data_IF_590346185219
#
_entry.id   IF_590346185219
#
_cell.length_a   1.000
_cell.length_b   1.000
_cell.length_c   1.000
_cell.angle_alpha   90.00
_cell.angle_beta   90.00
_cell.angle_gamma   90.00
#
_symmetry.space_group_name_H-M   'P 1'
#
loop_
_entity.id
_entity.type
_entity.pdbx_description
1 polymer ?
#
# COMPACT_ATOMS: atom_id res chain seq x y z
N UNK A 1 -10.39 18.95 2.30
CA UNK A 1 -9.88 17.74 1.57
C UNK A 1 -8.96 16.35 2.53
N UNK A 2 -9.51 15.33 3.07
CA UNK A 2 -8.33 14.43 3.50
C UNK A 2 -7.26 13.74 2.20
N UNK A 3 -6.89 13.22 3.06
CA UNK A 3 -5.42 12.61 2.20
C UNK A 3 -6.07 11.61 0.85
N UNK A 4 -7.01 10.78 1.18
CA UNK A 4 -7.80 9.88 0.73
C UNK A 4 -8.43 10.89 -0.96
N UNK A 5 -9.01 11.78 -0.46
CA UNK A 5 -9.88 12.93 -1.44
C UNK A 5 -8.53 13.33 -2.51
N UNK A 6 -7.61 13.62 -1.98
CA UNK A 6 -6.67 14.01 -2.51
C UNK A 6 -5.81 13.23 -3.65
N UNK A 7 -5.95 11.85 -3.46
CA UNK A 7 -5.33 10.91 -4.26
C UNK A 7 -6.25 10.45 -5.29
N UNK A 8 -7.63 10.17 -5.01
CA UNK A 8 -8.79 10.57 -5.99
C UNK A 8 -8.22 11.43 -7.15
N UNK A 9 -8.14 12.82 -6.66
CA UNK A 9 -8.05 14.19 -7.42
C UNK A 9 -6.94 13.71 -8.05
N UNK A 10 -5.48 13.35 -7.63
CA UNK A 10 -4.24 13.15 -8.22
C UNK A 10 -4.67 12.11 -9.46
N UNK A 11 -5.22 10.71 -9.56
CA UNK A 11 -5.82 10.09 -10.26
C UNK A 11 -6.27 10.04 -11.31
N UNK A 12 -7.72 11.02 -10.95
CA UNK A 12 -8.63 11.96 -12.25
C UNK A 12 -7.52 12.76 -12.95
N UNK A 13 -6.96 13.40 -12.39
CA UNK A 13 -6.21 14.79 -12.79
C UNK A 13 -4.87 13.83 -13.78
N UNK A 14 -4.22 13.05 -13.51
CA UNK A 14 -3.40 12.53 -14.43
C UNK A 14 -4.03 11.45 -15.51
N UNK A 15 -4.87 10.66 -15.57
CA UNK A 15 -6.17 10.17 -16.54
C UNK A 15 -6.53 11.91 -17.51
N UNK A 16 -7.10 12.66 -17.09
CA UNK A 16 -7.13 14.09 -17.51
C UNK A 16 -5.94 14.21 -18.38
N UNK A 17 -4.93 14.40 -17.99
CA UNK A 17 -3.76 14.88 -18.96
C UNK A 17 -3.91 13.79 -19.96
N UNK A 18 -3.41 12.35 -19.26
CA UNK A 18 -2.91 11.29 -20.13
C UNK A 18 -3.74 11.60 -21.25
N UNK A 19 -5.02 11.66 -21.62
CA UNK A 19 -6.07 11.66 -22.38
C UNK A 19 -5.93 13.23 -23.30
N UNK A 20 -5.56 14.22 -22.56
CA UNK A 20 -5.46 15.51 -23.34
C UNK A 20 -4.58 15.70 -24.42
N UNK A 21 -3.01 14.53 -23.61
CA UNK A 21 -1.95 14.28 -24.55
C UNK A 21 -2.32 13.58 -25.44
N UNK A 22 -3.26 12.52 -25.71
CA UNK A 22 -3.89 11.63 -26.32
C UNK A 22 -4.52 11.96 -27.59
N UNK A 23 -5.45 13.23 -27.28
CA UNK A 23 -5.80 13.98 -28.22
C UNK A 23 -4.94 15.47 -28.90
N UNK A 24 -3.79 15.41 -28.46
CA UNK A 24 -3.17 16.23 -28.66
C UNK A 24 -3.23 18.13 -28.19
N UNK A 25 -4.10 18.09 -27.42
CA UNK A 25 -4.50 19.44 -26.68
C UNK A 25 -3.57 19.70 -25.81
N UNK A 26 -2.24 19.01 -25.42
CA UNK A 26 -1.08 19.65 -25.15
C UNK A 26 -0.35 19.89 -25.63
N UNK A 27 -0.28 19.56 -27.30
CA UNK A 27 0.92 19.74 -28.15
C UNK A 27 0.39 21.68 -28.85
N UNK A 28 1.47 21.99 -29.19
CA UNK A 28 1.60 23.43 -29.77
C UNK A 28 2.25 23.71 -31.13
N UNK A 29 3.13 22.54 -31.17
CA UNK A 29 4.13 22.99 -32.11
C UNK A 29 4.78 21.26 -32.51
N UNK A 30 5.33 20.85 -33.59
CA UNK A 30 5.86 19.77 -33.61
C UNK A 30 7.52 20.31 -33.43
N UNK A 31 7.72 21.09 -32.61
CA UNK A 31 9.32 21.55 -32.58
C UNK A 31 9.97 21.05 -31.22
N UNK A 32 8.51 21.12 -30.28
CA UNK A 32 8.46 20.75 -28.61
C UNK A 32 7.96 19.68 -28.25
N UNK A 33 8.08 19.00 -27.58
CA UNK A 33 7.61 17.87 -26.91
C UNK A 33 6.42 17.96 -26.31
N UNK A 34 6.30 19.14 -25.42
CA UNK A 34 5.28 19.89 -24.74
C UNK A 34 5.12 21.02 -24.93
N UNK A 35 3.87 21.94 -25.13
CA UNK A 35 3.88 23.33 -24.71
C UNK A 35 4.72 23.51 -23.44
N UNK A 36 5.04 24.90 -23.28
CA UNK A 36 5.85 26.09 -22.21
C UNK A 36 7.06 24.81 -21.34
N UNK A 37 8.13 23.94 -22.27
CA UNK A 37 8.83 23.58 -22.07
C UNK A 37 9.90 24.54 -22.16
N UNK A 38 10.65 24.71 -20.64
CA UNK A 38 11.94 25.70 -20.87
C UNK A 38 13.13 24.83 -20.57
N UNK A 39 13.78 25.05 -21.74
CA UNK A 39 15.25 23.87 -21.80
C UNK A 39 16.41 24.35 -20.57
N UNK A 40 16.02 25.28 -19.41
CA UNK A 40 16.87 25.63 -18.57
C UNK A 40 16.62 25.09 -17.04
N UNK A 41 15.25 24.59 -17.14
CA UNK A 41 14.59 24.12 -16.14
C UNK A 41 14.32 22.83 -16.48
N UNK A 42 13.82 22.60 -17.54
CA UNK A 42 13.43 20.88 -17.84
C UNK A 42 14.54 20.24 -19.08
N UNK A 43 15.86 20.46 -18.53
CA UNK A 43 16.88 19.96 -20.05
C UNK A 43 16.07 18.46 -19.91
N UNK A 44 15.97 17.15 -18.84
CA UNK A 44 15.61 16.50 -19.98
C UNK A 44 14.52 16.03 -20.73
N UNK A 45 13.45 16.97 -20.42
CA UNK A 45 12.30 16.55 -21.28
C UNK A 45 13.02 17.05 -22.85
N UNK A 46 13.47 18.47 -22.58
CA UNK A 46 13.42 19.13 -23.89
C UNK A 46 14.34 18.48 -24.80
N UNK A 47 15.41 17.61 -24.05
CA UNK A 47 16.63 16.50 -24.94
C UNK A 47 15.38 15.34 -25.98
N UNK A 48 14.02 15.06 -25.44
CA UNK A 48 13.17 13.77 -25.97
C UNK A 48 13.13 14.68 -27.31
N UNK A 49 12.93 13.76 -28.49
CA UNK A 49 12.72 13.81 -29.78
C UNK A 49 10.70 13.92 -29.64
N UNK A 50 10.94 15.00 -30.76
CA UNK A 50 9.18 15.94 -29.86
C UNK A 50 8.26 14.99 -30.96
N UNK A 51 8.05 14.05 -30.92
CA UNK A 51 6.89 12.99 -31.21
C UNK A 51 5.75 12.39 -31.06
N UNK A 52 4.84 12.14 -31.59
CA UNK A 52 3.18 11.80 -30.55
C UNK A 52 3.26 10.88 -29.98
N UNK A 53 4.32 9.39 -30.28
CA UNK A 53 4.60 8.48 -29.63
C UNK A 53 5.40 9.23 -28.06
N UNK A 54 6.25 9.79 -28.26
CA UNK A 54 7.14 10.29 -27.06
C UNK A 54 6.31 11.06 -26.17
N UNK A 55 5.32 11.68 -26.83
CA UNK A 55 4.41 12.37 -26.10
C UNK A 55 3.60 11.46 -25.11
N UNK A 56 3.28 10.44 -25.60
CA UNK A 56 1.92 9.75 -25.28
C UNK A 56 3.29 8.72 -24.15
N UNK A 57 4.16 8.39 -24.29
CA UNK A 57 4.86 7.46 -23.33
C UNK A 57 5.39 8.43 -22.58
N UNK A 58 5.29 9.78 -22.43
CA UNK A 58 6.21 10.67 -21.16
C UNK A 58 4.79 10.90 -20.22
N UNK A 59 3.27 10.76 -20.74
CA UNK A 59 2.02 11.44 -19.99
C UNK A 59 1.50 9.81 -19.75
N UNK A 60 1.65 8.38 -20.17
CA UNK A 60 2.08 7.30 -19.49
C UNK A 60 2.82 6.90 -18.47
N UNK A 61 3.81 7.16 -19.01
CA UNK A 61 4.82 6.94 -17.64
C UNK A 61 4.69 7.91 -16.11
N UNK A 62 4.14 9.04 -16.39
CA UNK A 62 3.92 9.67 -15.22
C UNK A 62 2.48 9.38 -14.39
N UNK A 63 1.46 8.84 -15.41
CA UNK A 63 0.89 8.13 -15.29
C UNK A 63 0.79 6.74 -14.19
N UNK A 64 1.34 5.88 -14.86
CA UNK A 64 1.81 4.52 -14.06
C UNK A 64 2.84 5.50 -12.65
N UNK A 65 3.54 5.91 -12.44
CA UNK A 65 4.33 6.59 -12.05
C UNK A 65 3.12 7.00 -10.40
N UNK A 66 2.07 7.78 -10.78
CA UNK A 66 1.18 8.21 -9.95
C UNK A 66 0.53 7.03 -9.21
N UNK A 67 -0.13 5.99 -10.11
CA UNK A 67 -0.29 5.10 -9.91
C UNK A 67 0.40 4.24 -9.24
N UNK A 68 0.98 3.66 -8.95
CA UNK A 68 2.27 3.45 -8.42
C UNK A 68 2.80 3.57 -6.81
N UNK A 69 2.82 5.00 -6.77
CA UNK A 69 2.67 5.69 -5.99
C UNK A 69 1.62 5.73 -4.53
N UNK A 70 0.28 5.57 -5.17
CA UNK A 70 -0.66 5.40 -4.63
C UNK A 70 -1.03 3.87 -3.68
N UNK A 71 -0.33 3.19 -4.68
CA UNK A 71 -0.63 1.77 -4.04
C UNK A 71 0.15 1.21 -2.73
N UNK A 72 1.24 2.34 -3.48
CA UNK A 72 2.94 2.10 -2.20
C UNK A 72 2.12 2.60 -0.81
N UNK A 73 1.59 3.87 -1.17
CA UNK A 73 0.69 4.58 0.13
C UNK A 73 -0.40 4.08 0.54
N UNK A 74 -0.80 3.50 -0.05
CA UNK A 74 -2.17 2.63 0.55
C UNK A 74 -1.67 1.36 0.98
N UNK A 75 -0.86 1.06 1.10
CA UNK A 75 -0.23 -0.19 1.98
C UNK A 75 0.44 0.64 3.27
N UNK A 76 0.98 1.56 2.96
CA UNK A 76 1.14 1.81 4.06
C UNK A 76 0.62 2.77 5.24
N UNK A 77 -0.55 3.18 4.39
CA UNK A 77 -2.09 3.67 5.61
C UNK A 77 -2.32 2.10 5.82
N UNK A 78 -2.40 0.94 5.17
CA UNK A 78 -3.00 -0.08 5.78
C UNK A 78 -1.84 -0.53 7.04
N UNK A 79 -0.72 -0.98 6.81
CA UNK A 79 0.26 -1.05 8.12
C UNK A 79 0.41 -0.61 8.89
N UNK A 80 0.12 1.20 8.84
CA UNK A 80 -0.19 1.61 10.24
C UNK A 80 -1.38 1.58 10.60
N UNK A 81 -2.80 1.51 9.91
CA UNK A 81 -3.47 1.23 10.86
C UNK A 81 -3.90 -0.03 11.47
N UNK A 82 -2.95 -0.98 10.48
CA UNK A 82 -2.90 -2.29 11.89
C UNK A 82 -1.87 -2.68 13.45
N UNK A 83 -0.84 -1.60 12.84
CA UNK A 83 -0.15 -1.35 14.62
C UNK A 83 -1.37 -0.53 15.54
N UNK A 84 -2.27 0.38 14.83
CA UNK A 84 -3.01 1.27 15.41
C UNK A 84 -4.16 0.46 16.05
N UNK A 85 -4.84 -0.53 15.43
CA UNK A 85 -5.49 -1.42 16.46
C UNK A 85 -5.09 -2.31 16.91
N UNK A 86 -4.21 -2.77 16.83
CA UNK A 86 -3.17 -3.39 18.27
C UNK A 86 -2.64 -3.06 19.66
N UNK A 87 -2.47 -1.32 19.07
CA UNK A 87 -1.98 -0.44 20.03
C UNK A 87 -3.52 -0.21 21.09
N UNK A 88 -5.02 0.20 20.06
CA UNK A 88 -5.93 0.72 20.91
C UNK A 88 -6.86 -0.43 21.51
N UNK A 89 -6.41 -1.54 20.81
CA UNK A 89 -6.69 -3.27 22.24
C UNK A 89 -6.05 -3.51 23.04
N UNK A 90 -5.18 -2.17 23.72
CA UNK A 90 -4.35 -2.36 25.40
C UNK A 90 -5.55 -2.52 26.32
N UNK A 91 -6.71 -1.97 25.85
CA UNK A 91 -7.45 -2.74 26.69
C UNK A 91 -8.65 -3.95 27.01
N UNK A 92 -7.92 -4.97 26.21
CA UNK A 92 -8.48 -5.97 26.27
C UNK A 92 -7.41 -7.18 25.86
N UNK A 93 -6.30 -6.81 26.03
CA UNK A 93 -4.83 -7.30 26.04
C UNK A 93 -5.09 -8.69 26.90
N UNK A 94 -4.88 -10.42 26.34
CA UNK A 94 -4.73 -11.17 26.94
C UNK A 94 -2.98 -11.50 26.56
N UNK A 95 -2.31 -11.39 27.64
CA UNK A 95 -0.36 -12.03 27.53
C UNK A 95 -0.64 -13.04 27.25
N UNK A 96 -1.20 -14.04 27.03
CA UNK A 96 -1.19 -15.31 27.17
C UNK A 96 -1.39 -15.81 25.05
N UNK A 97 -1.73 -14.66 25.25
CA UNK A 97 -2.11 -14.65 23.08
C UNK A 97 -1.08 -14.17 22.71
N UNK A 98 0.24 -13.26 22.86
CA UNK A 98 0.82 -12.44 22.45
C UNK A 98 2.17 -13.75 22.56
N UNK A 99 1.99 -14.15 23.74
CA UNK A 99 3.56 -15.44 23.71
C UNK A 99 3.22 -16.80 23.35
N UNK A 100 2.05 -17.18 23.19
CA UNK A 100 1.51 -18.79 22.55
C UNK A 100 2.21 -18.63 21.04
N UNK A 101 2.31 -18.08 20.32
CA UNK A 101 3.36 -18.00 18.86
C UNK A 101 4.16 -17.51 18.34
N UNK A 102 4.67 -16.63 19.77
CA UNK A 102 5.58 -15.42 18.95
C UNK A 102 6.93 -15.17 20.23
N UNK A 103 7.77 -15.60 19.78
CA UNK A 103 9.01 -15.89 20.63
C UNK A 103 9.55 -13.95 20.44
N UNK A 104 9.54 -13.06 21.01
CA UNK A 104 10.14 -11.89 21.22
C UNK A 104 11.33 -12.02 22.20
N UNK A 105 12.28 -11.57 21.53
CA UNK A 105 14.29 -11.31 22.13
C UNK A 105 14.18 -10.14 22.65
N UNK A 106 14.15 -9.58 24.06
CA UNK A 106 14.43 -7.87 23.88
C UNK A 106 15.65 -8.00 25.17
N UNK A 107 16.19 -7.09 24.80
CA UNK A 107 17.68 -7.68 25.99
C UNK A 107 17.10 -6.57 27.18
N UNK A 108 17.79 -6.75 28.33
CA UNK A 108 17.25 -6.44 29.58
C UNK A 108 17.47 -5.16 29.78
N UNK A 109 18.44 -4.22 29.10
CA UNK A 109 18.73 -3.12 29.16
C UNK A 109 16.87 -2.34 28.66
N UNK A 110 16.80 -2.44 27.35
CA UNK A 110 15.45 -2.30 26.93
C UNK A 110 14.45 -2.53 27.85
N UNK A 111 14.12 -3.50 28.64
CA UNK A 111 13.12 -3.52 29.84
C UNK A 111 13.06 -2.87 30.42
N UNK A 112 14.44 -2.53 31.15
CA UNK A 112 14.53 -1.40 32.06
C UNK A 112 14.10 0.04 31.56
N UNK A 113 14.63 0.27 30.47
CA UNK A 113 14.62 1.71 29.75
C UNK A 113 13.08 2.03 29.75
N UNK A 114 11.95 1.01 29.49
CA UNK A 114 10.77 1.28 29.59
C UNK A 114 9.90 1.99 30.91
N UNK A 115 10.64 1.98 32.07
CA UNK A 115 10.11 2.60 33.47
C UNK A 115 8.45 2.07 33.37
N UNK A 116 8.03 1.21 32.57
CA UNK A 116 6.43 1.03 33.52
C UNK A 116 6.07 -0.08 32.96
N UNK A 117 4.90 -0.77 33.07
CA UNK A 117 4.68 -1.96 32.37
C UNK A 117 4.16 -1.97 31.18
N UNK A 118 3.45 -0.36 30.98
CA UNK A 118 2.74 0.08 29.86
C UNK A 118 3.81 -0.08 28.62
N UNK A 119 5.43 0.46 29.11
CA UNK A 119 6.37 0.46 27.94
C UNK A 119 6.48 -0.74 27.76
N UNK A 120 6.67 -1.67 28.17
CA UNK A 120 7.07 -3.06 28.52
C UNK A 120 6.39 -3.65 27.04
N UNK A 121 4.73 -3.06 27.22
CA UNK A 121 3.67 -3.79 26.35
C UNK A 121 3.75 -3.03 25.10
N UNK A 122 4.18 -1.71 25.09
CA UNK A 122 4.83 -1.37 23.86
C UNK A 122 6.11 -1.64 23.14
N UNK A 123 7.07 -1.74 23.85
CA UNK A 123 8.16 -3.08 23.20
C UNK A 123 7.91 -4.02 22.55
N UNK A 124 6.98 -4.63 23.02
CA UNK A 124 6.58 -5.95 22.33
C UNK A 124 5.96 -5.80 21.45
N UNK A 125 4.60 -4.86 21.31
CA UNK A 125 3.91 -4.67 20.57
C UNK A 125 4.85 -4.25 19.16
N UNK A 126 5.63 -3.22 19.59
CA UNK A 126 6.56 -2.70 18.34
C UNK A 126 7.14 -3.71 17.53
N UNK A 127 7.82 -4.94 18.80
CA UNK A 127 8.54 -6.00 18.14
C UNK A 127 7.83 -6.69 17.41
N UNK A 128 6.62 -6.61 17.40
CA UNK A 128 5.64 -7.68 16.28
C UNK A 128 5.12 -7.45 15.51
N UNK A 129 5.55 -5.63 15.60
CA UNK A 129 4.94 -5.05 14.29
C UNK A 129 6.54 -4.70 13.00
N UNK A 130 7.32 -4.34 13.43
CA UNK A 130 8.62 -4.68 12.66
C UNK A 130 8.89 -5.99 12.14
N UNK A 131 8.59 -7.16 12.83
CA UNK A 131 8.77 -8.68 12.15
C UNK A 131 7.57 -8.82 11.23
N UNK A 132 5.98 -8.27 11.55
CA UNK A 132 5.18 -8.59 10.57
C UNK A 132 5.42 -6.73 8.96
N UNK A 133 5.98 -5.83 9.62
CA UNK A 133 6.57 -5.15 8.56
C UNK A 133 7.43 -5.45 7.64
N UNK A 134 7.82 -6.71 8.26
CA UNK A 134 9.13 -7.35 7.32
C UNK A 134 8.32 -8.82 6.57
N UNK A 135 7.06 -8.90 6.84
CA UNK A 135 6.91 -9.98 5.99
C UNK A 135 6.17 -9.26 4.88
N UNK A 136 5.74 -9.83 3.57
CA UNK A 136 5.58 -9.66 2.30
C UNK A 136 4.09 -10.36 2.52
N UNK A 137 3.89 -10.91 2.52
CA UNK A 137 2.83 -12.09 2.77
C UNK A 137 1.65 -11.74 3.41
N UNK A 138 0.67 -11.14 3.39
CA UNK A 138 -1.29 -10.39 3.88
C UNK A 138 -1.32 -11.81 4.72
N UNK A 139 -1.54 -12.86 4.09
CA UNK A 139 -2.27 -14.21 4.82
C UNK A 139 -1.22 -14.39 6.30
N UNK A 140 0.08 -13.93 6.07
CA UNK A 140 0.68 -14.29 7.29
C UNK A 140 0.68 -12.89 8.90
N UNK A 141 1.00 -11.84 7.91
CA UNK A 141 0.62 -10.57 8.40
C UNK A 141 -0.75 -10.28 9.32
N UNK A 142 -1.87 -10.63 8.58
CA UNK A 142 -3.51 -10.83 8.86
C UNK A 142 -3.81 -11.87 9.77
N UNK A 143 -3.33 -12.85 10.21
CA UNK A 143 -3.15 -14.45 10.38
C UNK A 143 -2.49 -14.32 11.86
N UNK A 144 -1.20 -13.59 11.61
CA UNK A 144 -0.41 -13.05 13.09
C UNK A 144 -2.06 -11.79 14.14
N UNK A 145 -2.13 -11.15 13.19
CA UNK A 145 -3.09 -10.50 13.87
C UNK A 145 -4.48 -11.04 14.44
N UNK A 146 -4.70 -11.70 13.44
CA UNK A 146 -5.84 -12.71 13.97
C UNK A 146 -5.72 -13.15 15.17
N UNK A 147 -4.73 -13.72 15.66
CA UNK A 147 -3.82 -14.74 16.38
C UNK A 147 -3.56 -14.06 18.02
N UNK A 148 -3.31 -13.00 17.42
CA UNK A 148 -2.48 -11.88 18.78
C UNK A 148 -3.71 -11.48 19.32
N UNK A 149 -5.16 -11.12 18.24
CA UNK A 149 -6.22 -10.20 18.83
C UNK A 149 -7.06 -11.24 19.21
N UNK A 150 -7.52 -12.41 18.46
CA UNK A 150 -8.34 -13.09 18.66
C UNK A 150 -9.10 -12.82 17.49
N UNK A 151 -9.20 -12.59 16.63
CA UNK A 151 -10.16 -12.03 15.95
C UNK A 151 -10.66 -13.40 14.82
N UNK A 152 -11.69 -13.39 14.82
CA UNK A 152 -12.17 -14.14 13.18
C UNK A 152 -11.82 -13.77 12.08
N UNK A 153 -11.11 -13.60 11.24
CA UNK A 153 -10.77 -12.53 9.93
C UNK A 153 -11.49 -13.64 8.54
N UNK A 154 -12.11 -12.90 7.84
CA UNK A 154 -12.61 -14.09 6.66
C UNK A 154 -10.90 -13.99 5.62
N UNK A 155 -11.17 -15.37 5.36
CA UNK A 155 -9.94 -15.50 4.40
C UNK A 155 -10.58 -15.28 3.02
N UNK A 156 -11.21 -15.06 2.63
CA UNK A 156 -11.65 -14.72 1.34
C UNK A 156 -11.64 -13.20 0.91
N UNK A 157 -11.37 -12.26 2.23
CA UNK A 157 -11.13 -10.87 2.08
C UNK A 157 -9.65 -10.73 2.57
N UNK A 158 -9.21 -11.41 3.11
CA UNK A 158 -7.66 -11.70 2.74
C UNK A 158 -7.33 -11.85 1.94
N UNK A 159 -7.92 -13.01 0.89
CA UNK A 159 -7.23 -13.35 -0.50
C UNK A 159 -7.66 -12.55 -1.41
N UNK A 160 -8.38 -11.48 -1.59
CA UNK A 160 -8.98 -10.18 -2.16
C UNK A 160 -8.15 -9.66 -2.26
N UNK A 161 -7.30 -9.33 -0.91
CA UNK A 161 -6.71 -7.92 -0.73
C UNK A 161 -5.04 -8.64 -0.76
N UNK A 162 -4.73 -9.86 -0.94
CA UNK A 162 -3.29 -10.28 -0.94
C UNK A 162 -2.61 -9.70 -2.55
N UNK A 163 -2.97 -10.03 -3.41
CA UNK A 163 -2.67 -9.54 -4.61
C UNK A 163 -2.36 -7.93 -4.75
N UNK A 164 -2.60 -7.04 -3.95
CA UNK A 164 -2.32 -5.75 -4.20
C UNK A 164 -1.17 -5.27 -3.13
N UNK A 165 -0.96 -6.35 -2.00
CA UNK A 165 -0.03 -6.36 -1.32
C UNK A 165 1.62 -6.98 -1.53
N UNK A 166 1.17 -7.98 -2.47
CA UNK A 166 1.79 -8.86 -3.38
C UNK A 166 2.68 -7.40 -4.58
N UNK A 167 1.77 -6.53 -5.04
CA UNK A 167 1.91 -6.07 -5.98
C UNK A 167 3.01 -4.95 -5.38
N UNK A 168 2.42 -4.18 -4.31
CA UNK A 168 3.38 -3.17 -3.57
C UNK A 168 4.72 -3.89 -3.08
N UNK A 169 4.85 -4.70 -2.92
CA UNK A 169 6.19 -5.55 -2.72
C UNK A 169 7.29 -5.80 -4.05
N UNK A 170 6.68 -5.57 -5.12
CA UNK A 170 7.33 -5.70 -6.52
C UNK A 170 7.41 -4.49 -6.75
N UNK A 171 6.31 -3.27 -6.83
CA UNK A 171 6.26 -2.16 -6.89
C UNK A 171 7.55 -0.92 -5.97
N UNK A 172 8.01 -1.76 -4.88
CA UNK A 172 9.09 -1.45 -4.10
C UNK A 172 10.64 -1.76 -4.16
N UNK A 173 10.87 -3.08 -4.39
CA UNK A 173 12.14 -3.65 -4.46
C UNK A 173 12.31 -4.16 -5.91
N UNK A 174 11.67 -4.33 -6.57
CA UNK A 174 11.95 -4.40 -8.32
C UNK A 174 11.11 -4.23 -9.08
N UNK A 175 11.21 -2.35 -8.44
CA UNK A 175 10.16 -1.32 -9.90
C UNK A 175 8.74 -1.63 -10.30
N UNK A 176 8.61 -2.97 -9.70
CA UNK A 176 7.09 -4.08 -10.82
C UNK A 176 7.83 -4.46 -11.62
N UNK A 177 8.69 -4.90 -11.44
CA UNK A 177 8.55 -6.08 -12.55
C UNK A 177 8.40 -7.24 -12.11
N UNK A 178 7.64 -8.24 -12.85
CA UNK A 178 6.70 -9.09 -12.46
C UNK A 178 7.59 -10.34 -12.12
N UNK A 179 7.55 -11.10 -11.08
CA UNK A 179 8.38 -12.47 -10.88
C UNK A 179 7.34 -13.46 -10.90
N UNK A 180 7.94 -14.47 -11.32
CA UNK A 180 7.26 -16.05 -12.12
C UNK A 180 5.98 -16.09 -10.50
N UNK A 181 6.56 -15.82 -9.17
CA UNK A 181 5.82 -16.10 -8.47
C UNK A 181 4.38 -15.61 -8.35
N UNK A 182 4.64 -14.27 -8.73
CA UNK A 182 3.43 -13.55 -8.64
C UNK A 182 2.37 -13.65 -10.26
N UNK A 183 3.02 -14.12 -10.95
CA UNK A 183 2.60 -14.43 -12.49
C UNK A 183 1.67 -15.69 -12.49
N UNK A 184 2.37 -16.50 -11.41
CA UNK A 184 1.53 -18.04 -11.03
C UNK A 184 0.37 -17.75 -10.16
N UNK A 185 0.85 -17.18 -9.04
CA UNK A 185 -0.29 -16.98 -8.23
C UNK A 185 -1.64 -15.73 -8.76
N UNK A 186 -1.37 -15.06 -9.36
CA UNK A 186 -2.39 -13.71 -9.88
C UNK A 186 -2.33 -13.75 -11.65
N UNK A 187 -3.03 -14.80 -12.00
CA UNK A 187 -3.13 -14.56 -13.68
C UNK A 187 -3.81 -13.22 -14.56
N UNK A 188 -4.98 -13.10 -12.95
CA UNK A 188 -5.57 -12.02 -13.71
C UNK A 188 -5.23 -10.58 -13.87
N UNK A 189 -3.95 -9.89 -13.44
CA UNK A 189 -3.21 -9.33 -14.06
C UNK A 189 -1.91 -9.42 -15.19
N UNK A 190 -2.24 -10.30 -15.74
CA UNK A 190 -1.92 -10.38 -17.28
C UNK A 190 -0.42 -10.31 -18.06
N UNK A 191 0.36 -10.47 -16.28
CA UNK A 191 1.67 -10.12 -16.19
C UNK A 191 3.13 -11.43 -16.59
N UNK A 192 3.70 -11.27 -17.38
CA UNK A 192 4.64 -11.95 -17.84
C UNK A 192 6.13 -11.70 -16.77
N UNK A 193 6.65 -12.99 -16.40
CA UNK A 193 7.86 -13.10 -15.71
C UNK A 193 9.10 -11.99 -16.49
N UNK A 194 9.74 -11.23 -15.61
CA UNK A 194 10.11 -10.05 -15.78
C UNK A 194 9.56 -9.24 -17.05
N UNK A 195 8.47 -8.86 -17.48
CA UNK A 195 8.00 -7.86 -17.52
C UNK A 195 7.32 -6.94 -16.65
N UNK A 196 6.96 -5.31 -16.75
CA UNK A 196 6.56 -4.63 -15.96
C UNK A 196 5.26 -5.01 -15.87
N UNK A 197 4.75 -4.89 -14.58
CA UNK A 197 2.88 -5.40 -14.15
C UNK A 197 2.34 -3.72 -14.80
N UNK A 198 1.66 -4.10 -15.61
CA UNK A 198 0.75 -3.12 -16.02
C UNK A 198 -0.24 -2.61 -15.11
N UNK A 199 0.18 -1.46 -14.47
CA UNK A 199 -1.02 -0.70 -13.71
C UNK A 199 -1.75 0.00 -14.48
N UNK A 200 -3.29 -0.32 -13.73
CA UNK A 200 -4.73 0.83 -14.64
C UNK A 200 -5.71 1.46 -13.51
N UNK A 201 -6.31 2.54 -13.82
CA UNK A 201 -7.25 3.25 -12.90
C UNK A 201 -7.75 1.96 -12.02
N UNK A 202 -8.55 0.28 -13.09
CA UNK A 202 -9.12 -0.46 -12.29
C UNK A 202 -8.29 -1.18 -11.32
N UNK A 203 -6.53 -1.47 -11.36
CA UNK A 203 -5.74 -1.62 -10.64
C UNK A 203 -5.64 -1.00 -9.57
N UNK A 204 -5.59 0.56 -9.70
CA UNK A 204 -5.69 0.86 -7.80
C UNK A 204 -7.42 1.05 -7.06
N UNK A 205 -8.42 1.42 -7.85
CA UNK A 205 -9.30 0.93 -7.43
C UNK A 205 -9.65 -0.34 -6.73
N UNK A 206 -9.46 -1.37 -7.61
CA UNK A 206 -9.72 -2.69 -6.44
C UNK A 206 -9.13 -2.78 -5.41
N UNK A 207 -7.55 -1.78 -5.81
CA UNK A 207 -6.11 -2.59 -4.17
C UNK A 207 -7.32 -1.27 -3.86
N UNK A 208 -7.73 -0.29 -3.67
CA UNK A 208 -8.26 0.70 -2.38
C UNK A 208 -9.41 -0.59 -1.77
N UNK A 209 -10.87 -0.75 -2.72
CA UNK A 209 -11.71 -1.36 -2.35
C UNK A 209 -11.73 -2.94 -1.64
N UNK A 210 -10.26 -3.67 -2.25
CA UNK A 210 -10.33 -4.80 -1.13
C UNK A 210 -9.58 -4.89 0.11
N UNK A 211 -8.44 -3.19 0.17
CA UNK A 211 -7.42 -3.19 1.22
C UNK A 211 -8.62 -2.66 2.22
N UNK A 212 -9.82 -1.29 1.80
CA UNK A 212 -10.37 -1.17 2.59
C UNK A 212 -11.87 -2.33 3.28
N UNK A 213 -12.40 -2.95 2.75
CA UNK A 213 -13.26 -4.07 2.58
C UNK A 213 -12.64 -4.78 4.12
N UNK A 214 -11.13 -5.13 4.13
CA UNK A 214 -10.39 -5.72 4.67
C UNK A 214 -10.82 -4.61 6.40
N UNK A 215 -9.80 -3.69 5.86
CA UNK A 215 -9.64 -2.89 7.64
C UNK A 215 -11.25 -2.87 8.07
N UNK A 216 -12.25 -2.53 7.15
CA UNK A 216 -13.42 -2.47 7.69
C UNK A 216 -14.41 -3.84 8.58
N UNK A 217 -13.77 -4.89 7.91
CA UNK A 217 -13.59 -5.97 8.69
C UNK A 217 -13.13 -6.46 9.65
N UNK A 218 -11.98 -6.13 9.92
CA UNK A 218 -11.33 -5.65 11.06
C UNK A 218 -11.69 -5.26 11.93
N UNK A 219 -12.25 -3.98 11.73
CA UNK A 219 -12.93 -2.88 12.92
C UNK A 219 -13.97 -3.69 13.61
N UNK A 220 -15.16 -4.27 12.49
CA UNK A 220 -16.19 -4.73 12.68
C UNK A 220 -15.87 -5.70 14.06
N UNK A 221 -15.00 -6.69 13.54
CA UNK A 221 -14.29 -7.57 14.74
C UNK A 221 -14.04 -7.05 15.72
N UNK A 222 -12.98 -6.59 15.57
CA UNK A 222 -12.49 -5.52 17.01
C UNK A 222 -13.28 -4.98 18.09
N UNK A 223 -14.40 -4.60 17.25
CA UNK A 223 -15.57 -4.02 18.33
C UNK A 223 -16.55 -4.79 18.91
N UNK A 224 -16.97 -5.86 18.08
CA UNK A 224 -17.38 -7.08 18.45
C UNK A 224 -16.73 -8.01 19.57
N UNK A 225 -15.31 -8.10 19.33
CA UNK A 225 -14.48 -8.43 20.79
C UNK A 225 -14.59 -7.53 21.64
N UNK A 226 -14.77 -6.28 21.89
CA UNK A 226 -14.81 -5.58 22.86
C UNK A 226 -13.29 -4.74 22.90
N UNK A 227 -12.70 -4.49 22.01
CA UNK A 227 -11.04 -4.44 22.05
C UNK A 227 -11.11 -3.18 21.97
N UNK A 228 -11.65 -2.13 20.79
CA UNK A 228 -11.94 -0.51 19.97
C UNK A 228 -13.11 -0.59 20.87
N UNK A 229 -13.24 1.13 21.15
CA UNK A 229 -14.79 1.55 21.14
C UNK A 229 -15.18 1.95 20.25
N UNK A 230 -16.60 2.38 19.68
CA UNK A 230 -17.02 2.79 18.43
C UNK A 230 -16.28 4.33 17.92
N UNK A 231 -16.08 5.14 18.55
CA UNK A 231 -15.34 6.47 18.37
C UNK A 231 -13.85 6.12 17.65
N UNK A 232 -13.30 4.85 17.42
CA UNK A 232 -11.77 4.65 17.15
C UNK A 232 -11.94 4.46 15.63
N UNK A 233 -12.59 4.46 15.10
CA UNK A 233 -13.27 4.03 13.60
C UNK A 233 -12.08 4.94 12.81
N UNK A 234 -11.66 3.47 11.80
CA UNK A 234 -11.00 4.59 10.43
C UNK A 234 -11.84 5.01 9.38
#
# INVERSE_FOLDING_TARGET
MNRAARFDGDIEFVDVVYAAVRAGDLTCTNEVLFARIDPSLHPRLAAQKPTDDNRVHVAAHLRKSVWASYIKDLYEDFSEYLAEIVRASRGGFRPERITGSHTVSVDAREILDCGSWDGVVELVTDSVFRRLSGLSNTKRIVQALSDLLGLEIDAGLVEAAQPYVELRHLLVHTDGVASRAFCDSFPEFGAHEGEGIKLTADTVRNARSAITELVEHIDRRAIEAGLILDNDMQ
#
